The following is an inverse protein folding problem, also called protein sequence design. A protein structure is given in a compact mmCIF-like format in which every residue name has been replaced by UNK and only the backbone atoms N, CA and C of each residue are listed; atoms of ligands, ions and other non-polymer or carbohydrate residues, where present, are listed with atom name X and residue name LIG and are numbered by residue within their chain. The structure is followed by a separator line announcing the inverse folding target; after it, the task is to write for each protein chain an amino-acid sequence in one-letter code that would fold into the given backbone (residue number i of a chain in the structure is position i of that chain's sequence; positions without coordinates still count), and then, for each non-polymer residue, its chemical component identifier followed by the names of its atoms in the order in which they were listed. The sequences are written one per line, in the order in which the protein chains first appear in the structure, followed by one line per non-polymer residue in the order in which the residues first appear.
data_IF_485190555854
#
_entry.id   IF_485190555854
#
_cell.length_a   1.000
_cell.length_b   1.000
_cell.length_c   1.000
_cell.angle_alpha   90.00
_cell.angle_beta   90.00
_cell.angle_gamma   90.00
#
_symmetry.space_group_name_H-M   'P 1'
#
loop_
_entity.id
_entity.type
_entity.pdbx_description
1 polymer ?
#
# COMPACT_ATOMS: atom_id res chain seq x y z
N UNK A 1 -6.93 -31.47 -1.37
CA UNK A 1 -7.45 -30.19 -1.71
C UNK A 1 -7.48 -31.26 -2.90
N UNK A 2 -8.45 -30.46 -3.92
CA UNK A 2 -8.75 -30.57 -5.61
C UNK A 2 -7.71 -29.63 -6.52
N UNK A 3 -8.35 -29.90 -7.68
CA UNK A 3 -7.28 -28.45 -8.47
C UNK A 3 -8.10 -27.58 -8.58
N UNK A 4 -9.49 -27.17 -8.66
CA UNK A 4 -10.39 -25.97 -8.28
C UNK A 4 -10.43 -25.32 -6.95
N UNK A 5 -9.58 -26.06 -5.96
CA UNK A 5 -9.46 -25.74 -4.94
C UNK A 5 -7.72 -24.87 -4.60
N UNK A 6 -7.15 -25.66 -5.25
CA UNK A 6 -5.81 -25.44 -5.59
C UNK A 6 -5.82 -23.96 -6.30
N UNK A 7 -6.89 -23.41 -7.18
CA UNK A 7 -7.05 -22.07 -7.91
C UNK A 7 -7.21 -21.42 -6.90
N UNK A 8 -8.72 -21.75 -5.87
CA UNK A 8 -9.18 -20.74 -5.21
C UNK A 8 -7.81 -20.40 -4.20
N UNK A 9 -7.11 -21.15 -3.77
CA UNK A 9 -5.71 -21.00 -2.98
C UNK A 9 -4.94 -20.11 -3.52
N UNK A 10 -4.36 -20.25 -4.76
CA UNK A 10 -4.09 -18.93 -5.18
C UNK A 10 -4.41 -17.94 -5.53
N UNK A 11 -6.06 -17.67 -5.55
CA UNK A 11 -5.98 -16.12 -5.62
C UNK A 11 -6.28 -15.90 -4.66
N UNK A 12 -6.49 -16.69 -3.10
CA UNK A 12 -6.62 -16.13 -1.99
C UNK A 12 -5.25 -15.62 -1.43
N UNK A 13 -3.81 -16.37 -1.65
CA UNK A 13 -2.38 -16.13 -1.76
C UNK A 13 -2.23 -14.98 -2.09
N UNK A 14 -3.11 -14.66 -3.31
CA UNK A 14 -2.82 -13.26 -4.18
C UNK A 14 -3.28 -12.14 -3.40
N UNK A 15 -4.19 -12.15 -3.04
CA UNK A 15 -5.11 -11.16 -1.87
C UNK A 15 -4.10 -11.13 -0.70
N UNK A 16 -4.05 -12.23 -0.40
CA UNK A 16 -2.79 -11.47 1.08
C UNK A 16 -1.64 -11.45 0.64
N UNK A 17 -1.06 -11.38 -0.59
CA UNK A 17 -0.35 -10.50 -0.76
C UNK A 17 -0.17 -9.04 -1.02
N UNK A 18 -1.18 -9.00 -1.24
CA UNK A 18 -1.70 -7.75 -1.70
C UNK A 18 -1.61 -6.70 -0.65
N UNK A 19 -3.01 -7.82 0.20
CA UNK A 19 -3.23 -7.00 1.64
C UNK A 19 -1.90 -6.77 2.57
N UNK A 20 -0.58 -7.69 2.76
CA UNK A 20 0.88 -7.83 3.35
C UNK A 20 1.26 -6.46 2.57
N UNK A 21 1.46 -6.21 1.22
CA UNK A 21 1.96 -4.83 0.58
C UNK A 21 1.56 -3.57 1.01
N UNK A 22 0.36 -3.39 0.84
CA UNK A 22 -0.62 -2.71 1.67
C UNK A 22 -0.30 -1.90 2.56
N UNK A 23 -0.32 -3.07 4.10
CA UNK A 23 0.02 -2.55 5.14
C UNK A 23 1.34 -2.31 5.29
N UNK A 24 2.09 -2.46 4.35
CA UNK A 24 3.87 -1.91 4.82
C UNK A 24 4.13 -0.59 5.11
N UNK A 25 4.41 0.10 5.77
CA UNK A 25 5.27 1.02 5.65
C UNK A 25 6.53 1.16 4.63
N UNK A 26 6.35 1.26 3.16
CA UNK A 26 7.56 1.48 2.27
C UNK A 26 8.26 2.13 2.42
N UNK A 27 8.14 3.33 3.38
CA UNK A 27 9.34 4.32 3.71
C UNK A 27 10.52 3.93 4.90
N UNK A 28 10.06 3.00 5.61
CA UNK A 28 10.66 1.82 6.38
C UNK A 28 11.73 0.62 6.11
N UNK A 29 12.90 0.56 5.37
CA UNK A 29 13.58 -1.00 4.93
C UNK A 29 12.97 -1.81 6.13
N UNK A 30 13.41 -2.02 7.63
CA UNK A 30 12.89 -2.93 8.50
C UNK A 30 11.51 -3.79 8.12
N UNK A 31 10.58 -2.98 7.62
CA UNK A 31 9.40 -2.70 7.60
C UNK A 31 8.83 -3.58 6.00
N UNK A 32 9.65 -2.79 4.71
CA UNK A 32 9.86 -3.92 3.90
C UNK A 32 10.82 -5.08 4.06
N UNK A 33 11.33 -5.57 4.51
CA UNK A 33 12.02 -6.99 4.41
C UNK A 33 11.13 -7.41 5.61
N UNK A 34 10.65 -7.25 6.74
CA UNK A 34 9.97 -8.22 7.22
C UNK A 34 8.20 -8.53 6.34
N UNK A 35 8.19 -7.47 5.40
CA UNK A 35 6.77 -7.89 4.34
C UNK A 35 7.39 -8.98 3.46
N UNK A 36 8.66 -9.02 2.64
CA UNK A 36 9.31 -9.56 1.92
C UNK A 36 9.29 -11.03 2.29
N UNK A 37 9.82 -11.03 4.09
CA UNK A 37 10.12 -12.64 4.15
C UNK A 37 8.28 -13.39 4.65
N UNK A 38 8.04 -12.55 4.76
CA UNK A 38 6.12 -12.97 5.04
C UNK A 38 5.51 -13.40 3.81
N UNK A 39 6.18 -12.81 2.32
CA UNK A 39 5.69 -12.73 1.22
C UNK A 39 6.42 -14.38 0.82
N UNK A 40 7.62 -14.10 0.89
CA UNK A 40 8.52 -15.20 0.50
C UNK A 40 8.02 -16.78 1.28
N UNK A 41 7.65 -16.66 2.69
CA UNK A 41 6.66 -17.90 3.50
C UNK A 41 6.00 -18.62 2.29
N UNK A 42 5.07 -17.50 2.19
CA UNK A 42 3.74 -17.53 0.71
C UNK A 42 3.92 -18.10 -0.20
N UNK A 43 4.96 -17.80 -0.80
CA UNK A 43 5.53 -18.83 -1.93
C UNK A 43 5.96 -20.22 -1.82
N UNK A 44 6.82 -20.69 -0.42
CA UNK A 44 7.07 -21.15 0.18
C UNK A 44 5.99 -22.46 0.34
N UNK A 45 4.53 -21.89 1.20
CA UNK A 45 3.70 -22.48 1.47
C UNK A 45 2.52 -23.12 -0.43
N UNK A 46 2.98 -22.43 -0.92
CA UNK A 46 2.28 -22.76 -2.13
C UNK A 46 3.18 -23.82 -2.77
N UNK A 47 4.48 -23.78 -3.09
CA UNK A 47 5.07 -24.78 -3.93
C UNK A 47 4.84 -26.27 -2.75
N UNK A 48 4.90 -26.32 -1.45
CA UNK A 48 4.67 -27.58 -0.53
C UNK A 48 3.21 -28.18 -0.49
N UNK A 49 2.16 -27.03 -1.11
CA UNK A 49 0.90 -27.38 -1.29
C UNK A 49 0.70 -27.88 -3.07
N UNK A 50 1.20 -27.23 -3.56
CA UNK A 50 1.08 -28.09 -5.03
C UNK A 50 2.09 -29.42 -5.64
N UNK A 51 3.35 -29.19 -4.20
CA UNK A 51 3.86 -30.63 -4.59
C UNK A 51 2.67 -31.58 -3.89
N UNK A 52 1.92 -31.29 -2.75
CA UNK A 52 1.08 -32.39 -2.16
C UNK A 52 -0.24 -32.78 -3.11
N UNK A 53 -0.73 -32.02 -3.54
CA UNK A 53 -1.99 -31.71 -4.47
C UNK A 53 -1.83 -32.60 -6.06
N UNK A 54 -0.49 -31.91 -7.01
CA UNK A 54 -0.53 -31.73 -8.05
C UNK A 54 -0.25 -33.77 -8.42
N UNK A 55 0.16 -34.42 -7.56
CA UNK A 55 0.34 -36.31 -8.11
C UNK A 55 -1.05 -37.13 -8.25
N UNK A 56 -1.76 -36.31 -7.29
CA UNK A 56 -2.98 -37.06 -6.64
C UNK A 56 -4.14 -36.52 -8.11
N UNK A 57 -4.30 -35.12 -8.33
CA UNK A 57 -5.21 -34.59 -9.49
C UNK A 57 -4.32 -35.16 -11.11
N UNK A 58 -3.06 -35.48 -11.50
CA UNK A 58 -2.49 -35.90 -12.65
C UNK A 58 -2.83 -37.34 -12.42
N UNK A 59 -2.97 -38.32 -11.29
CA UNK A 59 -3.35 -39.28 -11.61
C UNK A 59 -4.72 -39.82 -11.79
N UNK A 60 -5.77 -38.91 -11.05
CA UNK A 60 -7.27 -39.30 -11.42
C UNK A 60 -7.31 -38.99 -12.80
N UNK A 61 -6.73 -37.60 -13.75
CA UNK A 61 -6.58 -37.41 -14.83
C UNK A 61 -6.27 -38.17 -16.26
N UNK A 62 -5.27 -39.35 -15.64
CA UNK A 62 -4.69 -40.11 -16.33
C UNK A 62 -5.59 -41.02 -16.34
N UNK A 63 -5.79 -41.55 -15.34
CA UNK A 63 -6.90 -42.65 -15.33
C UNK A 63 -8.51 -42.54 -15.82
N UNK A 64 -8.80 -41.29 -15.78
CA UNK A 64 -10.29 -40.86 -16.48
C UNK A 64 -9.93 -40.88 -17.82
N UNK A 65 -8.94 -40.39 -18.28
CA UNK A 65 -8.55 -40.07 -19.51
C UNK A 65 -8.55 -41.71 -20.65
N UNK A 66 -8.41 -42.58 -19.58
CA UNK A 66 -7.78 -44.20 -20.11
C UNK A 66 -9.90 -44.79 -19.85
N UNK A 67 -10.51 -44.41 -19.28
CA UNK A 67 -11.92 -44.90 -19.18
C UNK A 67 -12.38 -43.86 -20.44
N UNK A 68 -12.07 -43.03 -20.68
CA UNK A 68 -12.88 -42.11 -22.15
C UNK A 68 -12.31 -43.08 -23.17
N UNK A 69 -10.62 -42.97 -23.20
CA UNK A 69 -10.58 -43.14 -24.58
C UNK A 69 -11.21 -44.90 -24.54
N UNK A 70 -11.78 -45.89 -23.69
CA UNK A 70 -12.33 -47.15 -23.56
C UNK A 70 -13.49 -47.19 -24.14
N UNK A 71 -14.46 -46.07 -23.69
CA UNK A 71 -15.46 -45.29 -24.57
C UNK A 71 -15.29 -45.21 -26.14
N UNK A 72 -14.67 -44.04 -26.18
CA UNK A 72 -14.29 -43.94 -27.46
C UNK A 72 -14.25 -45.11 -28.92
N UNK A 73 -12.78 -46.12 -27.97
CA UNK A 73 -12.53 -47.67 -28.84
C UNK A 73 -14.00 -48.60 -29.09
N UNK A 74 -14.93 -48.42 -28.03
CA UNK A 74 -16.49 -49.66 -28.34
C UNK A 74 -17.29 -48.58 -29.06
N UNK A 75 -17.06 -47.05 -29.03
CA UNK A 75 -17.66 -46.83 -30.50
C UNK A 75 -17.66 -47.04 -31.60
N UNK A 76 -16.04 -47.17 -32.07
CA UNK A 76 -15.55 -47.76 -33.12
C UNK A 76 -15.54 -49.00 -33.55
N UNK A 77 -16.10 -50.01 -32.54
CA UNK A 77 -16.37 -51.37 -32.47
C UNK A 77 -15.68 -52.18 -32.05
N UNK A 78 -14.71 -52.09 -31.34
CA UNK A 78 -13.40 -52.35 -30.54
C UNK A 78 -14.33 -52.80 -29.06
N UNK A 79 -14.43 -54.18 -28.93
CA UNK A 79 -15.10 -54.73 -27.55
C UNK A 79 -14.19 -54.59 -26.04
N UNK A 80 -13.86 -53.66 -25.53
CA UNK A 80 -13.14 -53.58 -24.83
C UNK A 80 -13.53 -53.76 -23.01
N UNK A 81 -13.15 -54.31 -22.33
CA UNK A 81 -14.21 -54.60 -20.93
C UNK A 81 -13.57 -54.03 -19.75
N UNK A 82 -13.63 -53.21 -18.83
CA UNK A 82 -14.03 -52.86 -17.40
C UNK A 82 -13.26 -50.96 -17.17
N UNK A 83 -13.31 -50.74 -16.21
CA UNK A 83 -13.19 -48.98 -15.99
C UNK A 83 -12.01 -49.21 -15.07
N UNK A 84 -11.05 -47.90 -15.31
CA UNK A 84 -10.00 -47.90 -14.95
C UNK A 84 -9.75 -47.17 -13.19
N UNK A 85 -11.05 -46.47 -13.34
CA UNK A 85 -11.61 -45.77 -12.02
C UNK A 85 -13.26 -46.35 -11.57
N UNK A 86 -13.40 -46.84 -10.56
CA UNK A 86 -14.57 -46.55 -10.37
C UNK A 86 -14.54 -46.48 -8.55
N UNK A 87 -15.57 -45.59 -8.49
CA UNK A 87 -15.51 -45.06 -6.95
C UNK A 87 -14.70 -44.22 -6.57
N UNK A 88 -13.53 -43.71 -7.25
CA UNK A 88 -12.38 -42.77 -7.04
C UNK A 88 -11.11 -43.52 -6.50
N UNK A 89 -11.09 -45.01 -6.92
CA UNK A 89 -10.21 -46.09 -6.75
C UNK A 89 -9.86 -46.34 -8.44
N UNK A 90 -8.55 -46.46 -8.24
CA UNK A 90 -7.51 -47.03 -9.33
C UNK A 90 -8.08 -48.40 -9.75
N UNK A 91 -8.46 -49.19 -10.29
CA UNK A 91 -8.43 -50.69 -10.35
C UNK A 91 -7.22 -51.28 -10.67
N UNK A 92 -7.27 -52.64 -9.95
CA UNK A 92 -6.27 -53.40 -9.88
C UNK A 92 -5.57 -53.39 -11.55
N UNK A 93 -6.35 -53.81 -12.96
CA UNK A 93 -5.69 -54.47 -13.34
C UNK A 93 -5.13 -53.10 -14.38
N UNK A 94 -5.73 -51.87 -13.93
CA UNK A 94 -5.00 -50.91 -14.98
C UNK A 94 -4.15 -50.40 -14.14
N UNK A 95 -3.54 -50.65 -13.28
CA UNK A 95 -1.65 -50.74 -12.43
C UNK A 95 -0.65 -51.35 -13.56
N UNK A 96 -0.54 -51.25 -14.28
CA UNK A 96 0.46 -51.88 -15.22
C UNK A 96 1.85 -51.18 -15.07
N UNK A 97 2.73 -52.12 -15.19
CA UNK A 97 4.11 -51.12 -14.93
C UNK A 97 3.84 -50.03 -16.23
N UNK A 98 3.44 -50.20 -17.32
CA UNK A 98 3.77 -49.04 -18.25
C UNK A 98 2.50 -48.12 -18.05
N UNK A 99 1.75 -48.15 -17.26
CA UNK A 99 0.98 -47.08 -16.55
C UNK A 99 1.62 -46.43 -15.50
N UNK A 100 2.03 -46.80 -15.04
CA UNK A 100 2.78 -46.18 -13.53
C UNK A 100 4.15 -45.60 -13.83
N UNK A 101 5.01 -46.23 -14.79
CA UNK A 101 5.45 -45.51 -15.33
C UNK A 101 5.61 -44.14 -16.39
N UNK A 102 4.47 -44.43 -16.87
CA UNK A 102 4.09 -43.18 -17.79
C UNK A 102 3.06 -42.23 -16.88
N UNK A 103 2.97 -42.61 -16.10
CA UNK A 103 2.19 -41.43 -14.64
C UNK A 103 3.47 -40.72 -14.32
N UNK A 104 4.70 -41.74 -13.86
CA UNK A 104 5.20 -41.36 -13.31
C UNK A 104 6.16 -40.20 -13.69
N UNK A 105 6.46 -40.42 -15.14
CA UNK A 105 6.97 -39.49 -15.90
C UNK A 105 6.65 -38.04 -15.55
N UNK A 106 5.35 -38.16 -16.12
CA UNK A 106 4.08 -36.86 -16.11
C UNK A 106 4.11 -36.10 -14.80
N UNK A 107 4.29 -36.85 -13.88
CA UNK A 107 4.27 -35.96 -11.90
C UNK A 107 5.48 -35.47 -12.10
N UNK A 108 6.85 -36.45 -12.44
CA UNK A 108 8.02 -35.72 -12.17
C UNK A 108 7.97 -34.46 -13.03
N UNK A 109 7.91 -34.62 -14.22
CA UNK A 109 8.11 -33.03 -15.25
C UNK A 109 7.59 -32.00 -14.57
N UNK A 110 5.79 -32.59 -14.34
CA UNK A 110 5.09 -31.28 -14.46
C UNK A 110 5.80 -30.06 -13.32
N UNK A 111 6.09 -31.82 -11.68
CA UNK A 111 6.26 -30.93 -10.37
C UNK A 111 7.41 -29.97 -10.21
N UNK A 112 8.60 -30.73 -11.68
CA UNK A 112 10.15 -30.31 -11.89
C UNK A 112 9.32 -28.40 -12.70
N UNK A 113 8.59 -28.18 -13.40
CA UNK A 113 8.06 -27.50 -13.96
C UNK A 113 7.50 -26.31 -12.88
N UNK A 114 6.73 -26.71 -11.95
CA UNK A 114 5.76 -25.96 -11.36
C UNK A 114 6.93 -25.20 -10.27
N UNK A 115 7.64 -26.15 -10.06
CA UNK A 115 8.72 -25.78 -8.65
C UNK A 115 9.82 -24.43 -9.97
N UNK A 116 9.90 -24.60 -10.43
CA UNK A 116 10.58 -23.94 -11.78
C UNK A 116 9.58 -23.00 -11.46
N UNK A 117 8.43 -22.70 -12.15
CA UNK A 117 7.62 -21.82 -12.22
C UNK A 117 7.58 -20.60 -10.79
N UNK A 118 6.86 -21.63 -9.88
CA UNK A 118 6.88 -20.74 -8.42
C UNK A 118 8.25 -20.01 -7.85
N UNK A 119 9.36 -20.66 -8.06
CA UNK A 119 11.10 -20.51 -7.98
C UNK A 119 11.08 -18.91 -8.50
N UNK A 120 10.91 -18.63 -9.85
CA UNK A 120 11.33 -17.75 -10.96
C UNK A 120 10.05 -16.56 -10.46
N UNK A 121 8.59 -16.72 -9.89
CA UNK A 121 7.66 -16.05 -9.83
C UNK A 121 8.06 -15.18 -8.70
N UNK A 122 8.43 -16.26 -7.39
CA UNK A 122 9.00 -15.66 -6.51
C UNK A 122 10.09 -14.62 -6.63
N UNK A 123 11.47 -14.81 -7.41
CA UNK A 123 12.16 -14.35 -7.58
C UNK A 123 11.74 -12.95 -8.45
N UNK A 124 11.10 -12.84 -9.40
CA UNK A 124 10.97 -12.30 -10.24
C UNK A 124 10.11 -10.92 -9.34
N UNK A 125 9.13 -11.32 -8.67
CA UNK A 125 8.16 -10.66 -7.90
C UNK A 125 9.22 -9.55 -6.79
N UNK A 126 10.01 -10.40 -5.91
CA UNK A 126 11.08 -9.46 -5.27
C UNK A 126 11.58 -8.48 -5.95
N UNK A 127 12.30 -8.58 -7.31
CA UNK A 127 12.95 -8.10 -7.77
C UNK A 127 12.12 -6.71 -8.37
N UNK A 128 11.11 -7.11 -8.93
CA UNK A 128 10.15 -6.20 -9.83
C UNK A 128 9.74 -4.79 -8.28
N UNK A 129 9.71 -5.60 -7.18
CA UNK A 129 9.00 -4.67 -5.81
C UNK A 129 10.13 -3.85 -5.43
N UNK A 130 11.61 -4.27 -5.20
CA UNK A 130 12.88 -3.70 -4.75
C UNK A 130 13.14 -2.64 -6.04
N UNK A 131 13.11 -3.19 -7.34
CA UNK A 131 13.16 -2.11 -8.01
C UNK A 131 12.20 -1.37 -8.34
N UNK A 132 10.90 -1.26 -8.41
CA UNK A 132 10.10 -0.27 -8.17
C UNK A 132 10.60 0.92 -7.21
N UNK A 133 10.79 0.44 -5.62
CA UNK A 133 10.87 1.48 -4.74
C UNK A 133 12.10 1.89 -4.95
N UNK A 134 12.94 1.03 -5.06
CA UNK A 134 14.85 1.99 -5.75
C UNK A 134 14.19 3.06 -6.84
N UNK A 135 13.30 2.78 -7.61
CA UNK A 135 13.24 3.50 -8.68
C UNK A 135 12.45 5.16 -8.32
N UNK A 136 11.73 4.84 -7.81
CA UNK A 136 10.95 5.98 -6.65
C UNK A 136 11.22 6.69 -6.04
N UNK A 137 12.47 6.12 -4.66
CA UNK A 137 13.50 6.29 -4.61
C UNK A 137 14.42 7.57 -5.16
N UNK A 138 14.79 7.21 -6.19
CA UNK A 138 15.65 7.73 -6.89
C UNK A 138 14.43 9.04 -7.62
N UNK A 139 13.73 8.80 -8.03
CA UNK A 139 13.06 10.01 -8.86
C UNK A 139 12.41 11.39 -7.53
N UNK A 140 12.11 10.50 -6.63
CA UNK A 140 11.90 11.78 -5.23
C UNK A 140 13.35 12.33 -5.24
N UNK A 141 15.04 11.71 -4.77
CA UNK A 141 15.84 12.65 -4.89
C UNK A 141 16.12 13.68 -5.89
N UNK A 142 16.18 13.14 -7.34
CA UNK A 142 16.41 13.78 -8.59
C UNK A 142 15.40 14.83 -8.52
N UNK A 143 14.63 14.42 -8.27
CA UNK A 143 13.14 15.69 -8.16
C UNK A 143 13.18 16.91 -7.10
N UNK A 144 14.31 16.20 -6.16
CA UNK A 144 14.44 17.16 -4.81
C UNK A 144 15.73 17.90 -5.72
N UNK A 145 16.57 17.59 -5.86
CA UNK A 145 17.95 18.28 -6.54
C UNK A 145 17.93 19.17 -7.16
N UNK A 146 17.15 18.09 -8.70
CA UNK A 146 16.58 19.26 -10.12
C UNK A 146 15.28 20.48 -9.62
N UNK A 147 14.84 20.95 -8.06
CA UNK A 147 14.32 21.83 -8.49
C UNK A 147 12.82 21.57 -8.51
N UNK A 148 12.78 20.14 -9.14
CA UNK A 148 11.19 20.13 -9.72
C UNK A 148 10.03 20.20 -9.09
N UNK A 149 8.73 20.54 -9.72
CA UNK A 149 7.82 21.05 -8.64
C UNK A 149 7.01 19.80 -8.28
N UNK A 150 6.54 19.98 -7.04
CA UNK A 150 6.21 18.62 -6.15
C UNK A 150 5.29 18.12 -7.12
N UNK A 151 4.26 18.50 -7.53
CA UNK A 151 3.05 17.80 -8.06
C UNK A 151 3.63 16.87 -9.38
N UNK A 152 5.07 17.37 -9.57
CA UNK A 152 5.81 16.62 -11.03
C UNK A 152 5.96 15.17 -10.33
N UNK A 153 7.29 15.44 -9.37
CA UNK A 153 7.34 14.04 -8.62
C UNK A 153 6.38 13.09 -8.18
N UNK A 154 5.25 13.93 -7.49
CA UNK A 154 4.21 12.73 -7.34
C UNK A 154 3.53 12.27 -8.41
N UNK A 155 3.32 12.96 -9.88
CA UNK A 155 3.00 12.69 -10.94
C UNK A 155 3.95 11.09 -11.03
N UNK A 156 5.05 11.00 -11.18
CA UNK A 156 6.15 10.23 -11.75
C UNK A 156 6.41 9.08 -10.90
N UNK A 157 6.38 9.25 -9.18
CA UNK A 157 6.21 8.24 -8.68
C UNK A 157 4.76 7.74 -8.87
N UNK A 158 3.54 8.15 -9.29
CA UNK A 158 2.53 7.61 -9.01
C UNK A 158 2.68 6.45 -10.83
N UNK A 159 3.48 7.06 -11.91
CA UNK A 159 3.14 6.15 -13.49
C UNK A 159 4.27 4.94 -12.82
N UNK A 160 4.93 5.44 -12.13
CA UNK A 160 6.42 4.03 -11.58
C UNK A 160 5.77 3.17 -11.06
N UNK A 161 4.87 3.53 -9.48
CA UNK A 161 4.00 2.05 -9.11
C UNK A 161 2.89 1.56 -10.40
N UNK A 162 2.30 2.52 -11.14
CA UNK A 162 0.86 2.05 -12.36
C UNK A 162 1.81 1.00 -12.97
N UNK A 163 3.03 1.17 -13.68
CA UNK A 163 3.93 0.58 -14.53
C UNK A 163 4.07 -1.02 -14.15
N UNK A 164 4.37 -1.02 -13.06
CA UNK A 164 4.54 -2.71 -12.45
C UNK A 164 3.27 -3.17 -11.81
N UNK A 165 2.12 -2.41 -11.19
CA UNK A 165 0.70 -3.02 -11.40
C UNK A 165 0.02 -2.83 -10.18
N UNK A 166 1.13 -1.87 -8.98
CA UNK A 166 0.66 -1.68 -7.85
C UNK A 166 -0.45 -0.31 -8.14
N UNK A 167 -2.03 -0.59 -7.81
CA UNK A 167 -2.90 0.11 -8.49
C UNK A 167 -3.15 0.71 -6.86
N UNK A 168 -3.48 0.36 -5.76
CA UNK A 168 -3.97 0.73 -4.81
C UNK A 168 -2.70 0.60 -3.54
N UNK A 169 -3.16 1.30 -2.17
CA UNK A 169 -2.34 1.12 -1.07
C UNK A 169 -3.61 0.86 -0.01
N UNK A 170 -3.62 -0.03 0.86
CA UNK A 170 -4.55 0.16 2.05
C UNK A 170 -3.92 0.55 3.82
N UNK A 171 -3.96 1.68 3.74
CA UNK A 171 -3.51 2.21 5.65
C UNK A 171 -3.70 0.82 6.20
N UNK A 172 -2.91 1.23 7.07
CA UNK A 172 -3.02 0.18 8.70
C UNK A 172 -4.40 -0.24 9.55
N UNK A 173 -5.06 1.29 8.93
CA UNK A 173 -6.46 0.90 9.52
C UNK A 173 -7.61 0.49 8.38
N UNK A 174 -7.01 -0.41 7.14
CA UNK A 174 -7.82 -0.69 6.51
C UNK A 174 -8.31 -0.27 5.45
N UNK A 175 -8.22 1.25 5.15
CA UNK A 175 -8.66 1.78 4.18
C UNK A 175 -8.04 1.75 2.74
N UNK A 176 -8.38 1.58 1.91
CA UNK A 176 -8.35 1.99 0.33
C UNK A 176 -7.85 3.29 -0.11
N UNK A 177 -5.91 2.98 0.14
CA UNK A 177 -5.87 4.22 -0.98
C UNK A 177 -5.57 4.39 -2.00
N UNK A 178 -6.59 5.39 -2.97
CA UNK A 178 -5.89 5.70 -4.40
C UNK A 178 -4.63 5.94 -4.81
N UNK A 179 -3.77 5.55 -5.36
CA UNK A 179 -2.20 5.45 -5.61
C UNK A 179 -1.78 7.19 -5.71
N UNK A 180 -2.33 7.62 -5.88
CA UNK A 180 -1.99 9.12 -6.08
C UNK A 180 -2.10 10.04 -4.61
N UNK A 181 -2.98 9.83 -3.95
CA UNK A 181 -3.00 9.52 -2.91
C UNK A 181 -2.15 9.59 -1.58
N UNK A 182 -1.32 8.22 -2.04
CA UNK A 182 -0.34 7.79 -1.38
C UNK A 182 0.90 8.00 -1.50
N UNK A 183 0.91 8.27 -2.95
CA UNK A 183 2.41 8.98 -3.51
C UNK A 183 2.78 10.47 -2.64
N UNK A 184 1.52 11.08 -3.01
CA UNK A 184 1.18 12.73 -2.58
C UNK A 184 1.75 12.20 -0.63
N UNK A 185 1.25 11.54 -0.78
CA UNK A 185 1.26 11.66 1.14
C UNK A 185 3.24 11.11 1.30
N UNK A 186 3.86 10.06 1.10
CA UNK A 186 4.90 10.08 0.91
C UNK A 186 5.87 10.95 0.85
N UNK A 187 5.68 11.83 -0.87
CA UNK A 187 6.66 12.65 -1.08
C UNK A 187 6.61 13.96 -0.45
N UNK A 188 5.04 14.16 -0.25
CA UNK A 188 5.27 15.39 1.10
C UNK A 188 6.04 15.02 2.29
N UNK A 189 5.78 13.74 2.79
CA UNK A 189 6.89 13.58 4.19
C UNK A 189 8.17 13.62 3.95
N UNK A 190 8.27 12.90 3.22
CA UNK A 190 9.63 13.54 2.54
C UNK A 190 10.12 14.52 1.97
N UNK A 191 10.06 15.18 1.44
CA UNK A 191 10.26 17.02 1.32
C UNK A 191 10.57 17.27 3.10
N UNK A 192 9.36 17.18 3.51
CA UNK A 192 9.97 17.51 4.71
C UNK A 192 10.84 16.92 5.78
N UNK A 193 11.03 15.67 6.17
CA UNK A 193 12.08 15.52 6.19
C UNK A 193 13.51 15.82 5.77
N UNK A 194 13.46 16.17 4.64
CA UNK A 194 14.52 16.78 4.09
C UNK A 194 14.56 18.32 4.40
N UNK A 195 14.08 19.21 4.50
CA UNK A 195 13.49 20.27 5.06
C UNK A 195 13.87 20.75 6.07
N UNK A 196 13.92 19.65 7.01
CA UNK A 196 14.30 19.72 8.51
C UNK A 196 15.56 18.94 8.60
N UNK A 197 15.71 18.34 8.15
CA UNK A 197 17.03 18.02 8.01
C UNK A 197 18.19 18.63 7.71
N UNK A 198 18.16 19.60 6.29
CA UNK A 198 18.59 20.26 5.75
C UNK A 198 18.66 21.64 7.08
N UNK A 199 17.99 21.67 7.34
CA UNK A 199 18.01 23.02 8.59
C UNK A 199 19.10 22.54 9.87
N UNK A 200 18.84 21.60 10.53
CA UNK A 200 19.45 20.71 11.57
C UNK A 200 20.81 20.95 11.24
N UNK A 201 20.96 19.92 10.32
CA UNK A 201 22.65 19.96 9.55
C UNK A 201 23.46 21.78 9.36
N UNK A 202 22.77 22.80 9.24
CA UNK A 202 23.15 23.85 8.96
C UNK A 202 23.38 24.76 10.48
N UNK A 203 21.65 24.10 11.58
CA UNK A 203 22.56 24.86 12.94
C UNK A 203 23.57 24.27 13.45
N UNK A 204 23.57 22.52 13.32
CA UNK A 204 24.80 22.42 13.67
C UNK A 204 25.90 22.80 13.34
N UNK A 205 26.27 22.29 11.70
CA UNK A 205 27.53 23.23 11.57
C UNK A 205 28.09 24.93 12.09
N UNK A 206 26.72 25.47 12.23
CA UNK A 206 26.82 26.73 12.78
C UNK A 206 26.92 26.67 14.25
N UNK A 207 27.21 25.77 15.22
CA UNK A 207 27.25 25.65 16.64
C UNK A 207 26.23 26.11 17.40
N UNK A 208 24.61 25.81 16.57
CA UNK A 208 23.43 26.07 17.07
C UNK A 208 22.87 24.65 17.59
N UNK A 209 22.69 24.25 18.63
CA UNK A 209 21.90 22.78 19.89
C UNK A 209 20.66 23.36 20.11
N UNK A 210 20.24 24.59 20.40
CA UNK A 210 19.05 24.62 20.73
C UNK A 210 18.15 24.99 19.59
N UNK A 211 16.95 24.36 19.62
CA UNK A 211 16.01 24.44 18.56
C UNK A 211 14.35 24.83 19.36
N UNK A 212 13.47 25.42 18.22
CA UNK A 212 11.80 25.65 18.49
C UNK A 212 11.38 24.80 17.18
N UNK A 213 10.03 24.00 18.06
CA UNK A 213 9.21 23.70 16.64
C UNK A 213 7.86 24.43 16.54
N UNK A 214 7.81 24.44 15.61
CA UNK A 214 7.13 25.81 14.72
C UNK A 214 6.05 24.43 13.45
N UNK A 215 4.77 25.43 13.63
CA UNK A 215 4.08 25.11 12.78
C UNK A 215 2.42 25.60 12.42
N UNK A 216 2.45 24.82 11.61
CA UNK A 216 1.19 25.55 11.08
C UNK A 216 -0.63 25.36 12.25
N UNK A 217 -0.98 26.01 12.55
CA UNK A 217 -2.23 26.27 12.95
C UNK A 217 -3.33 26.29 12.16
N UNK A 218 -4.79 24.99 12.54
CA UNK A 218 -5.00 24.17 13.70
C UNK A 218 -3.83 23.23 13.35
N UNK A 219 -3.50 22.81 14.83
CA UNK A 219 -2.29 21.41 14.67
C UNK A 219 -3.39 20.24 15.57
N UNK A 220 -2.91 18.68 15.32
CA UNK A 220 -3.20 17.77 15.72
C UNK A 220 -2.38 17.95 17.49
N UNK A 221 -2.76 16.76 17.96
CA UNK A 221 -2.61 16.77 19.07
C UNK A 221 -1.31 16.25 19.46
N UNK A 222 -0.52 15.61 18.35
CA UNK A 222 0.82 14.82 18.71
C UNK A 222 1.88 16.33 18.45
N UNK A 223 1.73 16.71 17.18
CA UNK A 223 2.24 17.71 16.76
C UNK A 223 2.23 19.09 18.37
N UNK A 224 1.26 19.08 18.44
CA UNK A 224 1.17 20.30 19.74
C UNK A 224 1.99 19.82 21.10
N UNK A 225 1.97 18.79 21.53
CA UNK A 225 2.56 18.55 22.66
C UNK A 225 4.50 19.06 22.34
N UNK A 226 4.86 18.87 21.07
CA UNK A 226 6.47 19.68 20.82
C UNK A 226 6.54 21.08 20.41
N UNK A 227 5.40 21.85 19.79
CA UNK A 227 5.39 22.68 19.63
C UNK A 227 5.49 24.21 20.34
N UNK A 228 6.31 25.12 20.56
CA UNK A 228 6.69 26.46 21.00
C UNK A 228 7.49 26.11 21.49
N UNK A 229 8.18 24.48 22.41
CA UNK A 229 9.29 24.13 23.33
C UNK A 229 10.37 24.78 22.37
N UNK A 230 11.19 25.01 22.98
CA UNK A 230 12.79 24.84 22.97
C UNK A 230 13.40 23.47 23.52
N UNK A 231 14.03 22.92 22.63
CA UNK A 231 14.93 21.41 22.86
C UNK A 231 16.84 21.58 22.46
N UNK A 232 16.64 20.68 23.40
CA UNK A 232 18.26 20.71 22.91
C UNK A 232 18.49 19.51 22.22
N UNK A 233 19.36 19.74 21.07
CA UNK A 233 19.92 18.34 20.08
C UNK A 233 20.94 17.51 20.69
N UNK A 234 21.70 17.99 21.14
CA UNK A 234 22.88 17.37 21.68
C UNK A 234 22.66 17.09 23.26
N UNK A 235 21.73 17.53 23.84
CA UNK A 235 21.35 17.29 25.33
C UNK A 235 22.72 18.26 26.54
N UNK A 236 23.41 19.12 26.03
CA UNK A 236 24.35 19.73 26.81
C UNK A 236 23.61 20.95 27.61
N UNK A 237 22.75 21.27 27.17
CA UNK A 237 22.00 22.51 27.60
C UNK A 237 20.87 22.05 28.37
N UNK A 238 21.09 21.92 29.52
CA UNK A 238 19.82 20.94 30.76
C UNK A 238 18.87 21.80 30.78
N UNK A 239 18.94 22.94 30.30
CA UNK A 239 17.56 23.77 30.71
C UNK A 239 16.73 23.61 30.19
N UNK A 240 17.00 22.84 29.18
CA UNK A 240 15.84 22.69 27.69
C UNK A 240 15.46 20.91 27.81
N UNK A 241 14.64 20.38 27.35
CA UNK A 241 15.21 18.82 27.26
C UNK A 241 15.75 18.63 25.90
N UNK A 242 15.93 17.30 25.95
CA UNK A 242 16.37 16.80 25.49
C UNK A 242 15.84 16.15 24.76
N UNK A 243 15.55 16.09 23.16
CA UNK A 243 15.02 15.26 21.70
C UNK A 243 15.86 14.64 20.19
N UNK A 244 15.58 13.67 20.13
CA UNK A 244 16.79 13.02 19.08
C UNK A 244 15.38 13.81 17.97
N UNK A 245 15.55 15.28 17.23
CA UNK A 245 14.61 16.03 16.37
C UNK A 245 14.95 15.13 14.68
N UNK A 246 16.05 14.73 14.48
CA UNK A 246 16.26 13.80 13.38
C UNK A 246 15.41 12.69 12.92
N UNK A 247 15.40 11.94 14.21
CA UNK A 247 14.27 10.79 13.93
C UNK A 247 12.77 10.95 14.34
N UNK A 248 12.78 11.80 14.96
CA UNK A 248 11.16 11.85 15.62
C UNK A 248 10.34 12.75 14.45
N UNK A 249 11.28 13.76 14.21
CA UNK A 249 10.51 14.62 13.16
C UNK A 249 10.53 14.26 11.35
N UNK A 250 9.47 14.04 10.58
CA UNK A 250 7.90 14.31 11.14
C UNK A 250 7.28 13.29 11.79
N UNK A 251 6.90 13.98 12.57
CA UNK A 251 6.07 12.66 13.83
C UNK A 251 4.80 12.04 13.14
N UNK A 252 4.04 12.63 11.69
CA UNK A 252 3.13 11.21 11.40
C UNK A 252 3.06 11.90 9.64
N UNK A 253 2.75 11.46 8.77
CA UNK A 253 2.43 11.77 7.53
C UNK A 253 1.77 13.25 6.93
N UNK A 254 2.41 13.73 6.37
CA UNK A 254 1.65 15.57 5.95
C UNK A 254 1.92 16.19 6.83
N UNK A 255 2.64 15.74 8.49
CA UNK A 255 3.19 16.57 9.20
C UNK A 255 3.94 17.80 8.77
N UNK A 256 3.34 19.34 9.37
CA UNK A 256 3.94 20.51 8.81
C UNK A 256 4.70 21.24 9.81
N UNK A 257 5.12 20.38 11.21
CA UNK A 257 6.35 20.91 11.88
C UNK A 257 7.45 21.07 11.18
N UNK A 258 8.23 22.13 11.57
CA UNK A 258 9.33 22.80 11.15
C UNK A 258 10.23 23.43 12.05
N UNK A 259 11.51 23.11 12.59
CA UNK A 259 12.67 23.34 13.01
C UNK A 259 13.52 24.67 12.89
N UNK A 260 13.07 25.26 13.73
CA UNK A 260 14.00 26.73 13.70
C UNK A 260 15.11 26.87 14.46
N UNK A 261 16.17 27.87 14.60
CA UNK A 261 17.32 27.72 15.37
C UNK A 261 16.65 28.75 16.53
N UNK A 262 16.95 28.45 18.00
CA UNK A 262 17.19 29.18 18.67
C UNK A 262 18.24 29.57 19.59
N UNK A 263 18.59 30.58 18.82
CA UNK A 263 19.94 31.19 18.92
C UNK A 263 20.47 32.60 20.69
N UNK A 264 20.95 31.65 21.70
CA UNK A 264 20.55 31.98 23.05
C UNK A 264 20.97 33.66 22.93
N UNK A 265 22.23 33.67 22.45
CA UNK A 265 23.23 34.95 22.26
C UNK A 265 22.27 36.54 21.68
N UNK A 266 21.36 35.95 20.90
CA UNK A 266 20.48 37.12 20.09
C UNK A 266 19.23 37.15 20.78
N UNK A 267 18.97 36.40 22.33
CA UNK A 267 17.38 36.18 23.43
C UNK A 267 18.16 37.85 24.44
N UNK A 268 16.66 38.33 25.05
CA UNK A 268 16.55 38.91 25.90
C UNK A 268 16.89 37.72 26.94
N UNK A 269 17.08 38.32 28.40
CA UNK A 269 16.75 37.44 29.71
C UNK A 269 15.77 36.84 29.94
N UNK A 270 14.90 37.81 29.84
CA UNK A 270 13.45 37.58 29.71
C UNK A 270 13.00 36.32 28.42
N UNK A 271 13.20 36.48 27.69
CA UNK A 271 12.35 35.40 26.26
C UNK A 271 13.27 34.22 26.91
N UNK A 272 14.37 34.30 27.61
CA UNK A 272 14.98 32.78 27.72
C UNK A 272 14.55 32.13 28.90
N UNK A 273 14.35 33.06 29.96
CA UNK A 273 13.51 32.91 31.00
C UNK A 273 12.26 31.92 30.71
N UNK A 274 11.26 32.60 29.67
CA UNK A 274 9.97 31.93 29.04
C UNK A 274 10.26 30.97 28.61
N UNK A 275 11.26 30.99 27.78
CA UNK A 275 11.74 29.59 26.78
C UNK A 275 11.49 28.14 28.21
N UNK A 276 12.54 28.49 29.22
CA UNK A 276 12.76 27.42 30.40
C UNK A 276 11.67 27.18 30.98
N UNK A 277 11.22 28.20 31.83
CA UNK A 277 9.78 28.18 32.57
C UNK A 277 8.50 27.28 31.72
N UNK A 278 8.48 27.27 29.93
CA UNK A 278 7.75 27.14 29.46
C UNK A 278 8.22 24.93 28.83
N UNK A 279 9.61 25.33 28.66
CA UNK A 279 10.56 23.91 29.00
C UNK A 279 9.91 22.93 29.98
N UNK A 280 10.12 23.45 31.05
CA UNK A 280 9.96 22.92 32.23
C UNK A 280 7.45 22.12 32.31
N UNK A 281 7.17 22.88 31.23
CA UNK A 281 5.83 22.10 31.24
C UNK A 281 5.81 21.06 30.11
N UNK A 282 6.61 20.97 29.54
CA UNK A 282 6.96 20.19 28.33
C UNK A 282 6.39 18.54 28.99
N UNK A 283 5.63 18.17 28.33
CA UNK A 283 4.88 16.55 28.50
C UNK A 283 4.68 16.16 26.75
N UNK A 284 5.17 14.96 26.71
CA UNK A 284 5.21 14.37 25.50
C UNK A 284 3.80 13.40 25.50
N UNK A 285 3.09 13.01 26.27
CA UNK A 285 2.02 11.95 26.91
C UNK A 285 1.31 12.94 26.32
N UNK A 286 0.82 14.20 26.90
CA UNK A 286 -0.20 15.06 27.22
C UNK A 286 -0.51 16.13 25.66
N UNK A 287 -1.84 16.31 25.85
CA UNK A 287 -1.97 17.30 24.78
C UNK A 287 -2.54 18.86 25.37
N UNK A 288 -1.81 19.41 24.81
CA UNK A 288 -1.50 20.79 25.72
C UNK A 288 -2.69 21.74 24.87
N UNK A 289 -3.24 21.47 24.02
CA UNK A 289 -4.46 22.38 23.20
C UNK A 289 -5.80 22.69 24.02
N UNK A 290 -6.34 23.64 24.24
CA UNK A 290 -7.35 24.21 24.62
C UNK A 290 -8.25 23.69 24.01
N UNK A 291 -9.90 23.24 24.32
CA UNK A 291 -10.84 23.11 23.49
C UNK A 291 -11.37 23.91 22.35
N UNK A 292 -10.76 25.01 22.21
CA UNK A 292 -11.13 25.80 21.63
C UNK A 292 -9.87 25.80 20.10
N UNK A 293 -8.87 24.85 20.35
CA UNK A 293 -8.03 24.28 18.93
C UNK A 293 -8.39 23.06 18.98
N UNK A 294 -8.70 22.07 19.97
CA UNK A 294 -9.25 21.20 19.19
C UNK A 294 -10.45 21.26 18.56
N UNK A 295 -11.51 21.68 18.80
CA UNK A 295 -12.50 22.30 17.97
C UNK A 295 -12.30 22.94 16.81
N UNK A 296 -11.36 23.65 16.59
CA UNK A 296 -10.72 24.35 15.49
C UNK A 296 -9.88 23.30 14.50
N UNK A 297 -9.04 22.64 14.93
CA UNK A 297 -8.61 21.21 14.22
C UNK A 297 -9.78 20.41 13.90
N UNK A 298 -10.69 20.03 14.72
CA UNK A 298 -11.98 19.12 14.08
C UNK A 298 -12.52 19.51 12.70
N UNK A 299 -12.99 21.12 13.05
CA UNK A 299 -13.40 21.77 11.78
C UNK A 299 -12.88 21.82 10.62
N UNK A 300 -11.41 21.95 10.59
CA UNK A 300 -10.36 21.28 9.63
C UNK A 300 -10.66 20.31 9.20
N UNK A 301 -10.10 18.99 9.96
CA UNK A 301 -10.45 17.97 9.43
C UNK A 301 -11.74 17.81 8.89
N UNK A 302 -12.86 18.06 9.57
CA UNK A 302 -13.83 17.60 8.54
C UNK A 302 -14.04 18.38 7.61
N UNK A 303 -13.98 19.53 7.25
CA UNK A 303 -13.65 20.09 6.19
C UNK A 303 -13.08 19.25 4.81
N UNK A 304 -11.62 19.16 5.57
CA UNK A 304 -11.36 18.45 4.47
C UNK A 304 -11.27 16.75 4.06
N UNK A 305 -12.48 16.33 5.07
CA UNK A 305 -13.02 14.96 4.89
C UNK A 305 -13.98 15.53 3.90
N UNK A 306 -14.80 16.13 4.30
CA UNK A 306 -15.68 16.65 3.41
C UNK A 306 -15.13 17.05 1.66
N UNK A 307 -14.37 17.12 1.60
CA UNK A 307 -13.47 17.54 0.22
C UNK A 307 -12.93 16.29 -0.59
N UNK A 308 -12.49 15.41 0.26
CA UNK A 308 -11.91 14.22 -0.31
C UNK A 308 -12.99 13.33 -0.72
N UNK A 309 -14.22 13.58 0.45
CA UNK A 309 -15.52 12.91 -0.14
C UNK A 309 -15.85 13.72 -1.48
N UNK A 310 -15.79 14.27 -1.87
CA UNK A 310 -16.18 14.78 -3.23
C UNK A 310 -15.41 14.67 -4.34
N UNK A 311 -13.99 14.95 -3.95
CA UNK A 311 -13.18 14.28 -4.65
C UNK A 311 -13.37 12.58 -5.36
N UNK A 312 -13.56 11.96 -4.12
CA UNK A 312 -13.67 10.66 -4.35
C UNK A 312 -15.26 10.25 -5.71
N UNK A 313 -16.84 11.04 -5.04
CA UNK A 313 -17.25 11.04 -5.64
C UNK A 313 -17.53 11.73 -7.14
N UNK A 314 -16.66 12.90 -7.34
CA UNK A 314 -16.52 13.29 -8.47
C UNK A 314 -15.46 12.19 -9.54
N UNK A 315 -14.41 12.03 -9.19
CA UNK A 315 -13.32 10.40 -9.43
C UNK A 315 -14.55 9.58 -10.74
N UNK A 316 -15.40 8.99 -9.88
CA UNK A 316 -16.34 7.80 -9.52
C UNK A 316 -17.01 8.37 -10.78
N UNK A 317 -17.98 9.47 -10.82
CA UNK A 317 -18.79 9.94 -11.57
C UNK A 317 -18.05 10.35 -12.71
N UNK A 318 -17.21 11.09 -13.19
CA UNK A 318 -16.06 10.99 -14.60
C UNK A 318 -15.78 9.55 -15.05
N UNK A 319 -15.20 8.79 -14.15
CA UNK A 319 -15.10 6.98 -14.43
C UNK A 319 -16.20 6.66 -15.64
N UNK A 320 -17.78 6.87 -14.56
CA UNK A 320 -18.72 6.33 -15.20
C UNK A 320 -19.27 6.95 -16.50
N UNK A 321 -19.31 8.13 -16.09
CA UNK A 321 -20.10 9.50 -17.22
C UNK A 321 -19.39 10.22 -18.54
N UNK A 322 -18.63 9.71 -18.17
CA UNK A 322 -17.32 10.22 -18.85
C UNK A 322 -17.40 11.98 -19.39
N UNK A 323 -17.39 12.04 -20.74
CA UNK A 323 -17.90 13.54 -21.07
C UNK A 323 -19.09 13.98 -20.28
N UNK A 324 -20.08 13.59 -19.90
CA UNK A 324 -21.08 13.62 -19.23
C UNK A 324 -21.20 13.86 -17.97
N UNK A 325 -20.03 14.00 -17.38
CA UNK A 325 -19.79 13.77 -15.82
C UNK A 325 -19.48 15.91 -15.82
N UNK A 326 -19.54 16.38 -14.65
CA UNK A 326 -19.16 17.58 -14.91
C UNK A 326 -17.74 18.19 -15.13
N UNK A 327 -17.49 19.37 -15.61
CA UNK A 327 -16.10 19.09 -16.49
C UNK A 327 -14.95 19.24 -15.28
N UNK A 328 -14.57 19.79 -14.18
CA UNK A 328 -13.70 19.34 -13.26
C UNK A 328 -14.51 19.54 -11.95
N UNK A 329 -13.31 19.42 -10.79
CA UNK A 329 -14.10 19.04 -9.62
C UNK A 329 -14.60 20.44 -9.01
N UNK A 330 -14.31 21.69 -9.73
CA UNK A 330 -15.23 23.03 -9.27
C UNK A 330 -16.61 22.97 -9.59
N UNK A 331 -17.15 22.83 -11.14
CA UNK A 331 -17.94 22.27 -11.69
C UNK A 331 -19.16 20.80 -10.48
N UNK A 332 -18.56 20.37 -10.13
CA UNK A 332 -19.04 19.48 -9.73
C UNK A 332 -19.64 19.58 -8.47
N UNK A 333 -18.86 20.72 -7.53
CA UNK A 333 -19.52 21.29 -6.15
C UNK A 333 -20.06 22.13 -6.38
N UNK A 334 -20.01 23.44 -7.82
CA UNK A 334 -20.92 24.35 -7.88
C UNK A 334 -22.83 23.42 -8.33
N UNK A 335 -22.41 22.40 -9.35
CA UNK A 335 -23.91 21.48 -9.30
C UNK A 335 -24.31 21.37 -8.11
N UNK A 336 -23.55 20.76 -7.16
CA UNK A 336 -24.52 19.50 -6.21
C UNK A 336 -24.62 20.77 -5.08
N UNK A 337 -23.83 21.70 -4.82
CA UNK A 337 -24.48 22.71 -3.81
C UNK A 337 -25.44 24.21 -4.18
N UNK A 338 -25.37 24.24 -5.29
CA UNK A 338 -26.62 25.22 -6.39
C UNK A 338 -27.50 24.99 -7.42
N UNK A 339 -27.23 23.21 -7.76
CA UNK A 339 -28.47 22.65 -8.35
C UNK A 339 -29.01 21.13 -8.13
N UNK A 340 -29.34 21.04 -6.95
CA UNK A 340 -29.86 20.05 -6.47
C UNK A 340 -30.58 19.11 -7.54
N UNK A 341 -31.49 19.68 -8.24
CA UNK A 341 -32.42 18.18 -9.74
C UNK A 341 -31.61 18.28 -10.61
N UNK A 342 -30.41 18.81 -11.18
CA UNK A 342 -28.79 18.48 -12.21
C UNK A 342 -28.30 17.68 -11.04
N UNK A 343 -27.94 17.65 -10.00
CA UNK A 343 -26.71 17.02 -9.41
C UNK A 343 -27.66 15.42 -9.26
N UNK A 344 -29.18 15.83 -8.86
CA UNK A 344 -29.51 13.81 -8.77
C UNK A 344 -29.97 13.02 -10.56
N UNK A 345 -30.23 14.21 -11.60
CA UNK A 345 -30.36 13.18 -12.87
C UNK A 345 -28.72 13.01 -12.88
N UNK A 346 -27.96 13.69 -12.62
CA UNK A 346 -26.43 12.77 -12.78
C UNK A 346 -26.17 11.67 -11.96
N UNK A 347 -26.72 11.66 -10.42
CA UNK A 347 -26.64 10.14 -10.03
C UNK A 347 -27.90 9.12 -10.56
N UNK A 348 -29.30 9.74 -11.22
CA UNK A 348 -29.42 8.62 -11.50
C UNK A 348 -29.05 7.77 -13.05
N UNK A 349 -28.11 8.67 -14.17
CA UNK A 349 -27.71 8.64 -15.12
C UNK A 349 -26.66 7.70 -14.54
N UNK A 350 -26.07 7.76 -13.58
CA UNK A 350 -25.05 7.21 -13.21
C UNK A 350 -25.35 5.90 -12.41
N UNK A 351 -26.03 5.46 -12.14
CA UNK A 351 -27.18 4.32 -11.56
C UNK A 351 -27.36 3.66 -12.46
N UNK A 352 -27.75 4.05 -13.39
CA UNK A 352 -28.60 3.60 -15.04
C UNK A 352 -27.20 2.38 -15.97
N UNK A 353 -26.43 3.19 -16.05
CA UNK A 353 -24.95 2.77 -16.58
C UNK A 353 -24.70 1.61 -16.01
N UNK A 354 -24.39 1.80 -14.63
CA UNK A 354 -23.73 0.70 -13.48
C UNK A 354 -24.94 -0.53 -13.85
N UNK A 355 -26.34 -0.56 -13.75
CA UNK A 355 -27.28 -1.65 -14.35
C UNK A 355 -26.95 -2.17 -15.23
N UNK A 356 -26.79 -1.45 -16.77
CA UNK A 356 -26.48 -2.09 -17.39
C UNK A 356 -25.50 -2.74 -17.89
N UNK A 357 -24.54 -2.58 -17.11
CA UNK A 357 -23.12 -2.69 -17.26
C UNK A 357 -23.13 -4.48 -16.75
N UNK A 358 -24.04 -4.50 -14.99
CA UNK A 358 -23.94 -6.03 -14.27
C UNK A 358 -25.02 -7.19 -15.18
N UNK A 359 -25.93 -6.35 -16.06
CA UNK A 359 -26.73 -7.20 -16.88
C UNK A 359 -25.86 -7.72 -17.96
N UNK A 360 -25.09 -7.57 -18.37
CA UNK A 360 -24.19 -7.96 -19.59
C UNK A 360 -23.22 -9.00 -19.52
N UNK A 361 -22.40 -9.24 -18.25
CA UNK A 361 -21.37 -10.07 -17.31
C UNK A 361 -22.06 -11.15 -16.56
N UNK A 362 -23.40 -11.29 -16.25
CA UNK A 362 -23.88 -12.30 -15.74
C UNK A 362 -24.64 -13.00 -16.63
#
# INVERSE_FOLDING_TARGET
MNAEQLTLLIDELKKHIVSLLHNTDHLKDSDVQKTLLTINKIFDELGLTVQEVLPVELAKSFFIAIDEATEDLQEQGIRLNGRAIVDGVVQADFKTQANVEALSNIVTDTLLDMQAAIRTAKENFNDTYMQTLEAVRSDISKGMLDGNNREAIIKRVSETFLQDGFTSFKTVDGKQLPLDFYSRTVVRTKMRTATNHGHLTRYEEAGVNLVTITGREPTCGACARYRNHVFSIDGEDKRFPHINVYELFPLHPNCECRIRPFVIEYKSQSEINEAVVKAKSFNPDIDPRAQKQKDAYKQDQDKKRIARQEDKHYIKMKAILGDKAPKNIGAYRNIKRNNPSKFEALRQQMKGIVKDENSKTG
#
